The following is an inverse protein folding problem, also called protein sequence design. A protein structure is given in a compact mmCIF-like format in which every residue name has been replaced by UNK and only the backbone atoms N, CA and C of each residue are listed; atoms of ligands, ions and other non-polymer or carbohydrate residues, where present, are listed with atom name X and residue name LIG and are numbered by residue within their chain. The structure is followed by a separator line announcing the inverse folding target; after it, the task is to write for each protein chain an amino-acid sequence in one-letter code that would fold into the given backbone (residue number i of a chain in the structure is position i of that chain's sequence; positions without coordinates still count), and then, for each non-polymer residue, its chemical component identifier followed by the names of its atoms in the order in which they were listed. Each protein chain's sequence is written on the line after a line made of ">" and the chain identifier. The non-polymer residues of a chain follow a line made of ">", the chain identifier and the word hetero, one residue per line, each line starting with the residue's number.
data_IF_310383177859
#
_entry.id   IF_310383177859
#
_cell.length_a   1.000
_cell.length_b   1.000
_cell.length_c   1.000
_cell.angle_alpha   90.00
_cell.angle_beta   90.00
_cell.angle_gamma   90.00
#
_symmetry.space_group_name_H-M   'P 1'
#
loop_
_entity.id
_entity.type
_entity.pdbx_description
1 polymer ?
#
# COMPACT_ATOMS: atom_id res chain seq x y z
N UNK A 1 -41.77 9.24 -35.84
CA UNK A 1 -41.41 9.86 -34.35
C UNK A 1 -40.66 8.73 -33.95
N UNK A 2 -39.63 8.69 -33.91
CA UNK A 2 -38.76 9.58 -33.19
C UNK A 2 -38.66 8.90 -31.98
N UNK A 3 -37.92 8.20 -30.56
CA UNK A 3 -36.03 8.00 -31.08
C UNK A 3 -35.95 6.82 -29.84
N UNK A 4 -35.24 6.17 -30.01
CA UNK A 4 -35.00 5.20 -28.59
C UNK A 4 -34.66 6.13 -27.57
N UNK A 5 -34.55 4.96 -26.39
CA UNK A 5 -33.75 4.91 -25.29
C UNK A 5 -33.58 3.65 -24.72
N UNK A 6 -32.25 3.08 -24.93
CA UNK A 6 -31.61 2.33 -24.42
C UNK A 6 -30.40 3.30 -23.19
N UNK A 7 -30.58 2.54 -22.17
CA UNK A 7 -29.09 2.63 -21.00
C UNK A 7 -29.11 1.57 -20.63
N UNK A 8 -27.88 0.60 -21.28
CA UNK A 8 -26.49 0.48 -20.98
C UNK A 8 -25.91 1.27 -19.91
N UNK A 9 -25.55 -0.31 -19.31
CA UNK A 9 -24.50 -0.18 -19.03
C UNK A 9 -24.01 0.33 -17.60
N UNK A 10 -23.56 -0.11 -16.20
CA UNK A 10 -23.30 -0.04 -14.70
C UNK A 10 -22.78 -1.07 -14.26
N UNK A 11 -21.90 -2.00 -15.16
CA UNK A 11 -21.08 -3.02 -15.11
C UNK A 11 -19.81 -2.28 -14.11
N UNK A 12 -20.05 -2.46 -13.03
CA UNK A 12 -18.59 -2.10 -11.80
C UNK A 12 -17.96 -3.30 -12.35
N UNK A 13 -16.77 -2.84 -12.92
CA UNK A 13 -15.95 -3.46 -13.12
C UNK A 13 -15.17 -3.71 -11.88
N UNK A 14 -14.89 -5.53 -11.66
CA UNK A 14 -14.13 -5.91 -10.50
C UNK A 14 -12.69 -6.17 -11.33
N UNK A 15 -12.18 -4.52 -10.45
CA UNK A 15 -10.76 -4.74 -10.77
C UNK A 15 -10.72 -4.23 -9.32
N UNK A 16 -9.92 -4.72 -8.23
CA UNK A 16 -9.08 -5.84 -9.08
C UNK A 16 -7.54 -4.79 -7.76
N UNK A 17 -7.07 -6.39 -6.75
CA UNK A 17 -6.25 -6.22 -5.56
C UNK A 17 -6.34 -4.59 -4.84
N UNK A 18 -7.01 -3.80 -4.24
CA UNK A 18 -7.04 -2.61 -4.04
C UNK A 18 -5.99 -2.69 -2.55
N UNK A 19 -4.28 -2.41 -3.21
CA UNK A 19 -3.77 -2.47 -2.15
C UNK A 19 -3.19 -0.99 -1.54
N UNK A 20 -2.82 -1.19 -0.41
CA UNK A 20 -2.55 0.05 0.69
C UNK A 20 -0.51 -0.95 1.21
N UNK A 21 -0.36 0.66 1.87
CA UNK A 21 1.11 0.79 1.70
C UNK A 21 1.46 1.27 3.11
N UNK A 22 2.45 0.71 3.66
CA UNK A 22 3.24 0.81 4.85
C UNK A 22 4.32 1.03 4.90
N UNK A 23 4.94 2.43 5.39
CA UNK A 23 6.59 2.74 5.78
C UNK A 23 6.75 2.33 6.83
N UNK A 24 7.51 1.23 7.15
CA UNK A 24 8.00 0.50 8.18
C UNK A 24 9.75 0.10 8.39
N UNK A 25 10.36 0.56 9.55
CA UNK A 25 11.36 -0.05 9.86
C UNK A 25 12.16 -0.99 9.81
N UNK A 26 13.34 -1.37 9.60
CA UNK A 26 13.85 -2.86 9.15
C UNK A 26 13.44 -3.29 10.34
N UNK A 27 13.38 -2.90 11.61
CA UNK A 27 13.25 -3.86 13.07
C UNK A 27 11.88 -3.91 12.95
N UNK A 28 10.56 -3.32 12.52
CA UNK A 28 9.39 -3.68 12.58
C UNK A 28 9.06 -4.65 11.67
N UNK A 29 9.93 -4.53 10.35
CA UNK A 29 9.65 -5.61 9.52
C UNK A 29 10.56 -7.29 9.68
N UNK A 30 11.28 -6.79 10.48
CA UNK A 30 12.17 -7.92 11.13
C UNK A 30 10.98 -8.55 12.34
N UNK A 31 10.20 -8.06 13.02
CA UNK A 31 9.64 -8.34 14.20
C UNK A 31 8.40 -9.04 13.24
N UNK A 32 7.88 -8.17 12.28
CA UNK A 32 6.73 -9.19 11.63
C UNK A 32 7.26 -10.29 10.96
N UNK A 33 7.99 -10.46 10.17
CA UNK A 33 8.34 -11.56 9.70
C UNK A 33 8.42 -12.79 11.04
N UNK A 34 9.06 -12.81 12.14
CA UNK A 34 9.61 -13.19 13.33
C UNK A 34 8.60 -13.90 13.83
N UNK A 35 7.65 -12.89 14.16
CA UNK A 35 6.55 -13.35 15.12
C UNK A 35 4.83 -13.61 14.28
N UNK A 36 5.40 -13.32 12.92
CA UNK A 36 3.46 -13.65 12.34
C UNK A 36 3.02 -12.41 12.40
N UNK A 37 2.86 -11.67 12.96
CA UNK A 37 2.29 -10.60 13.43
C UNK A 37 2.92 -9.06 14.05
N UNK A 38 2.42 -7.92 13.85
CA UNK A 38 2.91 -7.46 14.30
C UNK A 38 1.80 -5.70 15.06
N UNK A 39 2.47 -5.36 16.30
CA UNK A 39 1.78 -3.89 16.68
C UNK A 39 2.43 -2.57 16.13
N UNK A 40 3.00 -2.74 15.31
CA UNK A 40 3.22 -1.42 14.42
C UNK A 40 4.28 -0.57 15.75
N UNK A 41 4.45 0.75 14.98
CA UNK A 41 5.45 1.71 16.30
C UNK A 41 4.93 2.24 17.11
N UNK A 42 5.28 2.98 17.61
CA UNK A 42 4.71 3.70 18.68
C UNK A 42 3.75 4.71 18.25
N UNK A 43 4.00 5.33 17.87
CA UNK A 43 2.62 6.38 16.87
C UNK A 43 1.57 5.35 16.62
N UNK A 44 1.51 3.85 16.14
CA UNK A 44 0.43 3.22 15.79
C UNK A 44 -0.39 2.96 17.30
N UNK A 45 0.53 2.52 18.14
CA UNK A 45 0.31 1.96 19.41
C UNK A 45 -0.51 2.86 20.47
N UNK A 46 0.14 4.08 20.00
CA UNK A 46 -0.43 5.26 20.54
C UNK A 46 -1.59 5.96 20.41
N UNK A 47 -1.89 5.68 18.98
CA UNK A 47 -3.28 6.31 18.58
C UNK A 47 -4.55 5.25 18.08
N UNK A 48 -3.64 3.97 18.41
CA UNK A 48 -4.84 2.71 18.33
C UNK A 48 -5.20 2.40 17.14
N UNK A 49 -4.34 2.91 15.73
CA UNK A 49 -4.29 2.20 14.67
C UNK A 49 -3.40 2.15 13.86
N UNK A 50 -3.13 1.25 12.91
CA UNK A 50 -2.01 1.21 11.64
C UNK A 50 -2.14 2.65 10.85
N UNK A 51 -1.03 3.51 10.44
CA UNK A 51 -1.44 4.12 9.49
C UNK A 51 -0.84 3.47 8.36
N UNK A 52 -1.54 3.80 7.36
CA UNK A 52 -1.40 3.55 5.99
C UNK A 52 -1.76 4.60 5.39
N UNK A 53 -1.40 4.23 3.40
CA UNK A 53 -0.71 5.59 2.91
C UNK A 53 -1.29 4.77 1.47
N UNK A 54 -2.17 5.59 0.24
CA UNK A 54 -2.40 4.81 -0.66
C UNK A 54 -1.03 5.35 -1.39
N UNK A 55 -0.86 4.61 -2.84
CA UNK A 55 0.24 4.74 -3.71
C UNK A 55 0.81 5.99 -3.61
N UNK A 56 -0.12 6.87 -4.38
CA UNK A 56 0.31 8.27 -4.49
C UNK A 56 0.41 8.96 -3.10
N UNK A 57 0.16 8.43 -1.71
CA UNK A 57 0.43 9.39 -0.64
C UNK A 57 1.75 9.20 -0.37
N UNK A 58 2.33 8.01 -0.42
CA UNK A 58 3.56 7.30 -0.05
C UNK A 58 4.81 7.70 0.04
N UNK A 59 4.89 9.03 -0.83
CA UNK A 59 5.68 10.02 -1.49
C UNK A 59 5.91 10.65 -0.53
N UNK A 60 4.79 11.45 0.06
CA UNK A 60 4.72 12.20 1.11
C UNK A 60 4.65 11.99 2.25
N UNK A 61 4.25 11.38 2.34
CA UNK A 61 4.32 10.28 3.86
C UNK A 61 5.85 9.76 4.08
N UNK A 62 6.59 9.35 3.22
CA UNK A 62 7.98 9.33 3.50
C UNK A 62 8.70 10.78 3.55
N UNK A 63 8.47 11.34 2.52
CA UNK A 63 9.30 13.28 2.58
C UNK A 63 9.06 13.60 4.18
N UNK A 64 7.69 13.35 4.43
CA UNK A 64 7.49 14.43 5.79
C UNK A 64 7.75 13.64 7.28
N UNK A 65 7.86 12.24 7.51
CA UNK A 65 8.03 11.46 8.57
C UNK A 65 9.24 10.89 8.31
N UNK A 66 10.56 10.94 7.45
CA UNK A 66 11.10 9.18 7.43
C UNK A 66 12.26 10.12 6.46
N UNK A 67 12.58 11.18 6.04
CA UNK A 67 13.88 12.00 5.26
C UNK A 67 15.14 12.14 6.33
N UNK A 68 14.76 12.18 7.79
CA UNK A 68 15.79 12.38 8.82
C UNK A 68 16.41 10.78 9.48
N UNK A 69 15.38 9.81 8.78
CA UNK A 69 15.31 8.82 9.46
C UNK A 69 16.76 8.10 8.89
N UNK A 70 17.80 7.69 9.68
CA UNK A 70 19.02 7.07 9.72
C UNK A 70 19.01 5.29 10.04
N UNK A 71 17.78 5.18 9.49
CA UNK A 71 17.27 3.48 9.63
C UNK A 71 16.85 3.12 8.01
N UNK A 72 17.32 1.79 8.22
CA UNK A 72 16.62 0.89 6.97
C UNK A 72 14.73 1.00 6.95
N UNK A 73 14.73 1.65 5.51
CA UNK A 73 13.16 1.57 5.77
C UNK A 73 12.71 0.58 4.95
N UNK A 74 11.33 -0.15 4.72
CA UNK A 74 10.96 -0.87 4.43
C UNK A 74 9.28 -0.35 3.64
N UNK A 75 9.25 -0.60 2.53
CA UNK A 75 7.81 -0.20 1.66
C UNK A 75 6.97 -1.66 1.72
N UNK A 76 6.01 -1.73 2.50
CA UNK A 76 5.14 -2.74 2.36
C UNK A 76 3.77 -2.81 1.80
N UNK A 77 3.89 -3.58 0.90
CA UNK A 77 2.24 -3.83 0.44
C UNK A 77 0.85 -4.75 0.62
N UNK A 78 0.11 -4.34 1.43
CA UNK A 78 -0.97 -4.83 1.76
C UNK A 78 -1.65 -5.03 1.10
N UNK A 79 -2.57 -6.33 1.01
CA UNK A 79 -3.62 -6.21 0.56
C UNK A 79 -4.94 -5.93 1.18
N UNK A 80 -5.80 -5.01 1.13
CA UNK A 80 -6.79 -4.02 1.64
C UNK A 80 -7.80 -5.33 1.73
N UNK A 81 -8.17 -6.45 0.86
CA UNK A 81 -8.93 -7.29 0.73
C UNK A 81 -9.08 -8.38 2.18
N UNK A 82 -7.81 -8.82 2.15
CA UNK A 82 -7.22 -9.24 3.38
C UNK A 82 -7.20 -8.24 4.56
N UNK A 83 -7.38 -7.11 4.56
CA UNK A 83 -8.18 -6.58 6.01
C UNK A 83 -8.84 -6.05 6.37
N UNK A 84 -10.07 -6.27 5.03
CA UNK A 84 -11.69 -6.74 5.16
C UNK A 84 -12.08 -5.21 5.96
N UNK A 85 -12.74 -5.59 7.04
CA UNK A 85 -13.69 -4.65 7.67
C UNK A 85 -13.07 -3.14 8.44
N UNK A 86 -11.92 -4.86 9.02
CA UNK A 86 -10.96 -3.67 9.73
C UNK A 86 -10.46 -2.51 8.89
N UNK A 87 -10.25 -2.23 7.85
CA UNK A 87 -9.50 -0.96 7.33
C UNK A 87 -10.50 0.36 6.96
N UNK A 88 -10.19 1.28 7.80
CA UNK A 88 -11.00 2.54 7.31
C UNK A 88 -10.43 4.30 7.13
N UNK A 89 -11.15 4.63 5.80
CA UNK A 89 -10.55 5.67 5.22
C UNK A 89 -11.13 6.76 5.93
N UNK A 90 -10.34 7.19 6.32
CA UNK A 90 -10.09 8.40 7.24
C UNK A 90 -10.06 9.73 6.38
N UNK A 91 -10.65 11.05 6.39
CA UNK A 91 -9.83 12.73 6.19
C UNK A 91 -8.88 13.18 7.01
N UNK A 92 -7.82 13.02 6.42
CA UNK A 92 -7.02 13.95 7.52
C UNK A 92 -7.02 15.51 7.20
N UNK A 93 -7.30 15.72 6.17
CA UNK A 93 -7.83 16.60 5.61
C UNK A 93 -8.94 17.47 4.53
N UNK A 94 -9.16 18.00 4.58
CA UNK A 94 -10.70 18.61 3.02
C UNK A 94 -10.18 17.68 2.12
N UNK A 95 -9.37 17.42 1.61
CA UNK A 95 -8.73 16.47 0.62
C UNK A 95 -8.09 15.36 0.47
N UNK A 96 -7.25 15.03 1.63
CA UNK A 96 -6.63 13.75 1.82
C UNK A 96 -7.48 12.69 2.71
N UNK A 97 -7.20 11.61 1.73
CA UNK A 97 -7.97 10.78 2.69
C UNK A 97 -6.89 9.23 2.95
N UNK A 98 -6.78 8.71 4.19
CA UNK A 98 -5.49 7.87 4.89
C UNK A 98 -6.43 6.70 5.30
N UNK A 99 -5.86 5.64 4.79
CA UNK A 99 -6.36 3.95 5.21
C UNK A 99 -5.45 4.07 6.30
N UNK A 100 -6.54 4.09 7.56
CA UNK A 100 -5.94 3.54 8.89
C UNK A 100 -6.97 2.20 9.51
N UNK A 101 -5.48 1.03 9.48
CA UNK A 101 -6.59 -0.10 9.92
C UNK A 101 -6.44 -0.63 11.48
N UNK A 102 -7.65 -0.71 11.95
CA UNK A 102 -7.74 -1.15 13.44
C UNK A 102 -8.16 -2.35 13.96
N UNK A 103 -8.68 -3.09 12.05
CA UNK A 103 -8.95 -4.46 13.05
C UNK A 103 -10.41 -4.50 12.72
N UNK A 104 -10.78 -5.95 12.57
CA UNK A 104 -12.24 -6.60 12.95
C UNK A 104 -12.80 -5.58 13.70
N UNK A 105 -13.29 -5.66 14.94
CA UNK A 105 -13.15 -5.03 16.26
C UNK A 105 -13.27 -3.69 16.64
N UNK A 106 -12.39 -3.04 15.25
CA UNK A 106 -12.17 -1.71 15.63
C UNK A 106 -11.08 -1.20 17.20
N UNK A 107 -10.63 -2.72 17.47
CA UNK A 107 -9.68 -2.45 18.58
C UNK A 107 -8.62 -2.82 18.77
N UNK A 108 -7.97 -2.03 17.73
CA UNK A 108 -6.27 -1.85 17.43
C UNK A 108 -5.57 -3.58 17.49
N UNK A 109 -6.32 -3.89 16.43
CA UNK A 109 -5.98 -5.45 15.96
C UNK A 109 -4.79 -5.77 15.46
N UNK A 110 -3.57 -6.46 16.05
CA UNK A 110 -1.98 -6.82 15.20
C UNK A 110 -2.32 -6.94 13.76
N UNK A 111 -1.50 -6.14 12.91
CA UNK A 111 -1.07 -6.13 11.55
C UNK A 111 -0.44 -8.13 11.35
N UNK A 112 -1.24 -8.82 10.41
CA UNK A 112 -0.39 -10.33 10.45
C UNK A 112 -0.04 -10.08 8.73
N UNK A 113 1.29 -11.27 9.13
CA UNK A 113 2.33 -11.09 8.07
C UNK A 113 1.76 -11.55 6.48
N UNK A 114 0.70 -12.48 6.90
CA UNK A 114 -0.56 -13.12 5.43
C UNK A 114 -1.06 -11.82 5.10
N UNK A 115 -1.30 -10.69 5.41
CA UNK A 115 -2.00 -9.58 4.75
C UNK A 115 -0.76 -8.85 3.79
N UNK A 116 0.49 -8.93 4.25
CA UNK A 116 1.44 -8.28 3.67
C UNK A 116 1.56 -9.08 2.34
N UNK A 117 1.50 -8.76 1.49
CA UNK A 117 2.03 -9.56 -0.37
C UNK A 117 3.52 -8.66 -0.74
N UNK A 118 3.65 -7.69 -0.46
CA UNK A 118 5.29 -7.62 -0.73
C UNK A 118 5.76 -6.79 0.08
N UNK A 119 7.17 -7.03 0.82
CA UNK A 119 8.14 -6.01 1.18
C UNK A 119 9.36 -5.51 0.40
N UNK A 120 9.71 -4.45 0.01
CA UNK A 120 10.60 -3.51 -0.54
C UNK A 120 11.33 -2.73 0.20
N UNK A 121 12.77 -3.24 0.33
CA UNK A 121 13.76 -2.20 1.41
C UNK A 121 13.85 -0.86 0.31
N UNK A 122 13.68 0.61 0.93
CA UNK A 122 13.42 1.81 0.40
C UNK A 122 15.51 2.21 0.75
N UNK A 123 16.06 2.01 -0.46
CA UNK A 123 17.53 3.22 -0.62
C UNK A 123 17.27 4.30 -0.79
N UNK A 124 17.37 4.95 0.75
CA UNK A 124 17.33 6.79 0.27
C UNK A 124 18.00 7.40 -0.49
N UNK A 125 19.43 6.91 -0.53
CA UNK A 125 20.50 7.46 -1.86
C UNK A 125 19.87 7.34 -3.65
N UNK A 126 18.63 6.81 -3.37
CA UNK A 126 17.65 7.15 -4.80
C UNK A 126 16.68 8.47 -4.65
N UNK A 127 16.50 8.49 -3.29
CA UNK A 127 15.60 9.89 -2.84
C UNK A 127 16.23 11.07 -2.46
N UNK A 128 17.77 10.79 -2.30
CA UNK A 128 18.31 12.48 -2.23
C UNK A 128 18.25 12.76 -3.75
N UNK A 129 18.54 12.08 -4.61
CA UNK A 129 18.51 12.30 -6.32
C UNK A 129 17.06 12.90 -7.16
N UNK A 130 16.01 12.25 -6.15
CA UNK A 130 14.24 12.25 -6.63
C UNK A 130 14.01 14.37 -5.61
N UNK A 131 14.51 14.67 -5.74
CA UNK A 131 14.69 16.27 -5.60
C UNK A 131 14.02 16.80 -6.65
N UNK A 132 14.55 15.82 -7.68
CA UNK A 132 13.92 16.67 -9.10
C UNK A 132 13.06 15.94 -9.96
N UNK A 133 12.35 14.81 -9.90
CA UNK A 133 11.60 14.06 -10.69
C UNK A 133 10.39 13.17 -9.87
N UNK A 134 9.19 13.45 -9.90
CA UNK A 134 8.04 12.98 -9.66
C UNK A 134 7.81 11.16 -9.85
N UNK A 135 8.43 10.89 -11.42
CA UNK A 135 8.57 10.15 -12.17
C UNK A 135 8.98 9.02 -11.80
N UNK A 136 10.20 9.35 -11.03
CA UNK A 136 11.31 7.79 -10.56
C UNK A 136 10.71 7.48 -9.44
N UNK A 137 10.10 7.68 -8.81
CA UNK A 137 9.26 7.13 -7.12
C UNK A 137 7.73 6.14 -7.72
N UNK A 138 7.20 6.68 -8.62
CA UNK A 138 6.37 6.10 -8.91
C UNK A 138 7.06 4.71 -10.12
N UNK A 139 8.08 5.35 -10.88
CA UNK A 139 8.70 4.26 -11.58
C UNK A 139 9.31 2.92 -11.12
N UNK A 140 9.84 3.33 -9.85
CA UNK A 140 10.56 2.31 -9.11
C UNK A 140 9.21 1.57 -8.43
N UNK A 141 8.13 1.97 -8.05
CA UNK A 141 6.88 1.26 -7.60
C UNK A 141 6.34 0.89 -8.57
N UNK A 142 6.34 1.24 -9.75
CA UNK A 142 5.21 0.82 -10.53
C UNK A 142 6.19 -0.01 -12.04
N UNK A 143 7.24 -0.08 -12.20
CA UNK A 143 7.92 -0.97 -13.29
C UNK A 143 8.61 -2.10 -12.32
N UNK A 144 8.36 -2.28 -10.65
CA UNK A 144 8.77 -3.13 -10.16
C UNK A 144 7.13 -4.23 -9.83
N UNK A 145 5.82 -3.61 -10.10
CA UNK A 145 4.74 -4.06 -10.74
C UNK A 145 4.43 -4.79 -11.39
N UNK A 146 4.90 -4.01 -12.37
CA UNK A 146 4.73 -4.35 -13.98
C UNK A 146 5.33 -5.40 -14.45
N UNK A 147 6.15 -5.97 -13.28
CA UNK A 147 7.42 -6.65 -14.01
C UNK A 147 6.60 -8.32 -14.03
N UNK A 148 5.56 -8.80 -13.57
CA UNK A 148 5.14 -9.55 -13.61
C UNK A 148 3.65 -10.07 -13.97
N UNK A 149 2.88 -8.90 -14.66
CA UNK A 149 2.04 -9.37 -15.44
C UNK A 149 2.51 -10.00 -17.11
N UNK A 150 3.66 -9.87 -17.12
CA UNK A 150 4.12 -10.45 -18.44
C UNK A 150 4.86 -11.70 -18.38
N UNK A 151 4.79 -12.46 -17.16
CA UNK A 151 4.93 -13.85 -17.09
C UNK A 151 3.60 -14.68 -17.07
N UNK A 152 2.53 -14.41 -17.58
CA UNK A 152 1.06 -14.84 -18.22
C UNK A 152 0.66 -14.79 -19.80
N UNK A 153 2.04 -14.69 -20.12
CA UNK A 153 1.90 -15.82 -22.09
C UNK A 153 2.88 -16.01 -22.02
N UNK A 154 3.54 -17.22 -22.18
CA UNK A 154 4.04 -18.34 -22.68
C UNK A 154 3.30 -19.63 -22.01
N UNK A 155 2.27 -19.76 -23.20
CA UNK A 155 1.84 -21.49 -23.68
C UNK A 155 1.92 -21.34 -24.97
N UNK A 156 2.78 -22.12 -25.59
CA UNK A 156 2.74 -22.47 -26.74
C UNK A 156 1.40 -23.85 -27.23
N UNK A 157 0.68 -22.84 -28.19
CA UNK A 157 -0.54 -23.99 -28.12
C UNK A 157 -0.15 -24.83 -28.91
N UNK A 158 -0.24 -25.80 -28.96
CA UNK A 158 0.34 -27.14 -29.67
C UNK A 158 -0.65 -28.23 -29.53
N UNK A 159 -0.85 -28.60 -31.17
CA UNK A 159 -1.95 -29.23 -31.76
C UNK A 159 -3.18 -28.59 -32.63
#
# INVERSE_FOLDING_TARGET
>A
MAAAAAKEEGGVNKVGEEFVYRISTAEEWEALQRNGSTFGGELDQTTGCFHLSNLHQVQSTLQNFFLDSHRDLYLLQIDAEKLGEGLVYEAVDGSNVFPHFYGPSRSFSPLTFDAVTKAEKLTLSVFARAVLDERVVIAAVESNIRARVSSWKCMPNSE
#
